data_IF_552848495087
#
_entry.id   IF_552848495087
#
_cell.length_a   1.000
_cell.length_b   1.000
_cell.length_c   1.000
_cell.angle_alpha   90.00
_cell.angle_beta   90.00
_cell.angle_gamma   90.00
#
_symmetry.space_group_name_H-M   'P 1'
#
loop_
_entity.id
_entity.type
_entity.pdbx_description
1 polymer ?
#
# COMPACT_ATOMS: atom_id res chain seq x y z
N UNK A 1 17.99 10.18 8.03
CA UNK A 1 18.51 10.18 9.17
C UNK A 1 17.29 10.20 10.26
N UNK A 2 16.48 9.65 11.09
CA UNK A 2 15.37 9.61 11.88
C UNK A 2 15.94 9.06 12.95
N UNK A 3 15.88 10.37 14.12
CA UNK A 3 15.88 10.28 15.28
C UNK A 3 17.73 9.58 15.67
N UNK A 4 18.37 10.22 14.47
CA UNK A 4 19.48 10.31 14.59
C UNK A 4 20.36 8.92 14.10
N UNK A 5 19.61 7.89 13.53
CA UNK A 5 19.82 6.51 13.26
C UNK A 5 19.82 6.66 11.89
N UNK A 6 20.31 5.74 10.83
CA UNK A 6 20.76 5.47 9.30
C UNK A 6 19.32 4.48 9.64
N UNK A 7 18.29 4.53 8.51
CA UNK A 7 17.60 3.42 9.05
C UNK A 7 17.26 3.25 6.93
N UNK A 8 17.68 1.73 6.46
CA UNK A 8 17.60 1.54 5.09
C UNK A 8 15.86 1.10 4.70
N UNK A 9 15.23 1.98 4.35
CA UNK A 9 13.92 1.65 3.75
C UNK A 9 13.75 1.05 2.56
N UNK A 10 12.95 0.14 2.26
CA UNK A 10 12.33 -1.01 0.94
C UNK A 10 11.29 -0.06 0.55
N UNK A 11 11.19 0.34 -0.42
CA UNK A 11 9.90 1.06 -1.12
C UNK A 11 9.76 0.24 -2.19
N UNK A 12 7.99 -0.11 -2.24
CA UNK A 12 7.67 -0.57 -3.53
C UNK A 12 6.32 0.01 -4.06
N UNK A 13 6.86 0.29 -5.28
CA UNK A 13 5.38 0.94 -6.27
C UNK A 13 4.43 -0.34 -6.74
N UNK A 14 3.30 -0.09 -6.96
CA UNK A 14 2.20 -0.88 -6.84
C UNK A 14 1.37 -0.40 -8.42
N UNK A 15 1.94 0.72 -8.86
CA UNK A 15 1.47 0.93 -10.05
C UNK A 15 0.65 -0.22 -10.97
N UNK A 16 -0.66 -0.14 -11.54
CA UNK A 16 -1.03 -1.57 -12.27
C UNK A 16 -1.84 -2.82 -11.30
N UNK A 17 -1.75 -2.43 -9.94
CA UNK A 17 -3.02 -3.31 -9.25
C UNK A 17 -4.17 -3.59 -9.94
N UNK A 18 -4.81 -2.79 -10.63
CA UNK A 18 -6.37 -3.31 -11.57
C UNK A 18 -6.16 -4.27 -13.19
N UNK A 19 -4.35 -4.38 -13.16
CA UNK A 19 -4.54 -6.03 -14.11
C UNK A 19 -3.90 -6.80 -13.14
N UNK A 20 -3.33 -6.91 -12.63
CA UNK A 20 -2.44 -7.78 -11.34
C UNK A 20 -2.70 -8.13 -10.23
N UNK A 21 -4.31 -8.62 -10.07
CA UNK A 21 -4.96 -8.69 -8.83
C UNK A 21 -4.72 -9.94 -8.07
N UNK A 22 -3.69 -10.79 -8.25
CA UNK A 22 -2.81 -12.19 -8.28
C UNK A 22 -1.47 -11.98 -7.65
N UNK A 23 -1.20 -10.62 -8.08
CA UNK A 23 0.50 -9.91 -7.60
C UNK A 23 0.47 -9.13 -6.16
N UNK A 24 -0.76 -8.91 -5.80
CA UNK A 24 -1.22 -7.81 -4.63
C UNK A 24 -0.85 -8.09 -3.44
N UNK A 25 -0.57 -9.50 -3.21
CA UNK A 25 -0.67 -10.07 -1.90
C UNK A 25 1.03 -10.09 -1.50
N UNK A 26 1.75 -10.63 -2.34
CA UNK A 26 3.25 -10.31 -2.30
C UNK A 26 4.11 -8.67 -1.56
N UNK A 27 3.24 -7.84 -2.60
CA UNK A 27 3.47 -6.55 -1.79
C UNK A 27 3.03 -6.18 -0.33
N UNK A 28 2.24 -6.92 0.19
CA UNK A 28 1.91 -6.73 1.61
C UNK A 28 2.16 -7.28 2.55
N UNK A 29 2.86 -9.29 2.48
CA UNK A 29 3.32 -9.79 3.26
C UNK A 29 4.63 -8.70 3.96
N UNK A 30 4.73 -8.71 5.05
CA UNK A 30 5.85 -8.70 5.73
C UNK A 30 6.29 -7.47 5.89
N UNK A 31 4.90 -6.14 5.36
CA UNK A 31 5.26 -4.68 5.48
C UNK A 31 4.95 -4.49 6.36
N UNK A 32 5.43 -3.24 7.12
CA UNK A 32 5.70 -2.38 8.18
C UNK A 32 4.63 -1.49 8.01
N UNK A 33 4.53 -0.83 6.71
CA UNK A 33 3.45 -0.14 6.14
C UNK A 33 3.36 0.13 4.73
N UNK A 34 2.13 0.52 4.73
CA UNK A 34 1.36 1.28 3.41
C UNK A 34 1.40 2.74 2.89
N UNK A 35 1.42 3.03 1.62
CA UNK A 35 1.33 4.57 1.62
C UNK A 35 -0.33 4.58 0.12
N UNK A 36 -1.86 5.26 0.85
CA UNK A 36 -2.54 4.60 0.22
C UNK A 36 -2.26 6.14 -0.90
N UNK A 37 -2.82 6.51 -1.71
CA UNK A 37 -3.27 7.47 -2.63
C UNK A 37 -4.52 7.38 -3.76
N UNK A 38 -4.96 9.02 -3.92
CA UNK A 38 -6.06 9.04 -4.40
C UNK A 38 -5.89 10.34 -5.30
N UNK A 39 -6.77 10.24 -6.48
CA UNK A 39 -7.04 11.81 -7.10
C UNK A 39 -7.98 12.78 -6.55
N UNK A 40 -7.21 14.08 -6.21
CA UNK A 40 -8.58 15.17 -5.53
C UNK A 40 -9.37 15.42 -6.61
N UNK A 41 -9.62 15.20 -7.92
CA UNK A 41 -10.13 15.44 -9.11
C UNK A 41 -11.31 14.63 -9.26
N UNK A 42 -10.84 13.66 -9.15
CA UNK A 42 -11.50 11.83 -9.23
C UNK A 42 -12.20 11.18 -7.81
N UNK A 43 -13.20 11.95 -7.07
CA UNK A 43 -13.68 11.60 -5.48
C UNK A 43 -14.12 10.29 -5.37
N UNK A 44 -14.19 9.31 -6.55
CA UNK A 44 -14.28 7.90 -6.80
C UNK A 44 -13.07 7.03 -6.11
N UNK A 45 -11.86 7.70 -6.69
CA UNK A 45 -10.52 7.33 -6.37
C UNK A 45 -10.52 6.91 -4.87
N UNK A 46 -11.15 8.08 -4.11
CA UNK A 46 -11.27 8.10 -2.16
C UNK A 46 -11.59 7.33 -1.77
N UNK A 47 -13.00 6.92 -2.15
CA UNK A 47 -13.96 5.59 -1.73
C UNK A 47 -13.29 4.03 -1.77
N UNK A 48 -11.95 4.17 -2.82
CA UNK A 48 -11.87 3.13 -3.16
C UNK A 48 -11.00 2.56 -2.50
N UNK A 49 -10.21 3.74 -1.26
CA UNK A 49 -9.16 3.39 -0.53
C UNK A 49 -9.30 2.83 0.67
N UNK A 50 -11.20 2.79 1.31
CA UNK A 50 -11.09 1.95 2.08
C UNK A 50 -10.73 0.47 1.98
N UNK A 51 -11.79 0.15 0.64
CA UNK A 51 -11.26 -1.28 0.41
C UNK A 51 -9.75 -2.27 0.36
N UNK A 52 -9.19 -1.02 -0.39
CA UNK A 52 -7.77 -1.09 0.06
C UNK A 52 -6.92 -1.42 1.26
N UNK A 53 -7.39 -0.15 1.88
CA UNK A 53 -7.12 -0.13 3.34
C UNK A 53 -7.50 -1.82 4.11
N UNK A 54 -8.89 -2.23 3.94
CA UNK A 54 -8.95 -3.51 4.22
C UNK A 54 -8.16 -5.19 4.12
N UNK A 55 -7.99 -4.87 2.65
CA UNK A 55 -7.03 -6.03 2.47
C UNK A 55 -5.98 -5.44 2.66
N UNK A 56 -5.23 -4.30 3.19
CA UNK A 56 -4.16 -4.12 3.29
C UNK A 56 -3.61 -4.65 5.17
N UNK A 57 -4.75 -4.92 5.50
CA UNK A 57 -4.74 -5.00 7.21
C UNK A 57 -4.76 -6.49 7.27
N UNK A 58 -5.67 -7.04 6.32
CA UNK A 58 -5.72 -8.46 5.97
C UNK A 58 -4.67 -9.12 5.95
N UNK A 59 -4.11 -8.81 4.75
CA UNK A 59 -2.51 -9.33 4.24
C UNK A 59 -1.12 -8.76 5.35
N UNK A 60 -1.32 -7.84 5.72
CA UNK A 60 0.05 -7.54 6.55
C UNK A 60 0.11 -8.30 8.08
N UNK A 61 -1.63 -8.81 8.58
CA UNK A 61 -1.46 -9.53 9.54
C UNK A 61 -1.08 -11.03 9.49
N UNK A 62 -0.81 -11.77 8.31
CA UNK A 62 -0.36 -13.41 7.38
C UNK A 62 1.15 -13.35 7.46
#
# INVERSE_FOLDING_TARGET
MVDYRIVTVWIWDTAGQEWFQSLGVAFYTGTDCCILVFDMTASNTFKTLDSKRDKFLIQAST
#
